data_IF_047874473037
#
_entry.id   IF_047874473037
#
_cell.length_a   1.000
_cell.length_b   1.000
_cell.length_c   1.000
_cell.angle_alpha   90.00
_cell.angle_beta   90.00
_cell.angle_gamma   90.00
#
_symmetry.space_group_name_H-M   'P 1'
#
loop_
_entity.id
_entity.type
_entity.pdbx_description
1 polymer ?
#
# COMPACT_ATOMS: atom_id res chain seq x y z
N UNK A 1 -28.94 -23.04 -49.38
CA UNK A 1 -28.24 -22.76 -50.15
C UNK A 1 -26.85 -22.59 -49.38
N UNK A 2 -25.75 -23.64 -49.80
CA UNK A 2 -24.68 -24.14 -48.79
C UNK A 2 -23.59 -23.45 -49.01
N UNK A 3 -23.21 -23.53 -47.66
CA UNK A 3 -22.09 -22.43 -47.20
C UNK A 3 -20.78 -23.17 -47.73
N UNK A 4 -20.01 -23.24 -49.23
CA UNK A 4 -18.86 -23.66 -49.29
C UNK A 4 -17.83 -23.16 -48.12
N UNK A 5 -17.62 -24.21 -47.42
CA UNK A 5 -16.34 -23.57 -46.44
C UNK A 5 -15.22 -24.38 -47.35
N UNK A 6 -14.84 -23.42 -47.78
CA UNK A 6 -13.13 -23.73 -48.46
C UNK A 6 -12.23 -24.50 -47.43
N UNK A 7 -12.16 -25.55 -47.62
CA UNK A 7 -11.21 -26.66 -46.84
C UNK A 7 -9.71 -26.29 -46.45
N UNK A 8 -9.76 -25.61 -45.11
CA UNK A 8 -9.03 -24.77 -44.54
C UNK A 8 -7.18 -25.00 -44.18
N UNK A 9 -7.51 -26.54 -44.74
CA UNK A 9 -6.37 -27.47 -44.63
C UNK A 9 -5.00 -26.92 -45.40
N UNK A 10 -4.95 -25.91 -46.10
CA UNK A 10 -3.42 -25.73 -47.26
C UNK A 10 -3.25 -24.36 -46.85
N UNK A 11 -3.43 -23.19 -46.09
CA UNK A 11 -3.25 -21.92 -46.45
C UNK A 11 -2.70 -21.49 -44.85
N UNK A 12 -1.35 -21.45 -44.90
CA UNK A 12 -0.87 -21.12 -43.16
C UNK A 12 -0.48 -19.56 -43.10
N UNK A 13 -1.14 -18.75 -43.57
CA UNK A 13 -1.18 -17.18 -43.73
C UNK A 13 -2.66 -17.45 -43.17
N UNK A 14 -3.84 -18.39 -43.32
CA UNK A 14 -5.35 -18.10 -42.65
C UNK A 14 -5.04 -18.49 -41.88
N UNK A 15 -4.52 -19.87 -41.43
CA UNK A 15 -4.43 -20.25 -39.75
C UNK A 15 -3.46 -19.05 -39.13
N UNK A 16 -2.49 -18.65 -39.77
CA UNK A 16 -1.86 -17.77 -38.76
C UNK A 16 -3.01 -16.10 -38.58
N UNK A 17 -3.96 -15.62 -39.39
CA UNK A 17 -5.16 -14.71 -39.06
C UNK A 17 -5.69 -15.10 -37.90
N UNK A 18 -6.30 -16.31 -37.93
CA UNK A 18 -7.64 -16.92 -37.44
C UNK A 18 -6.45 -17.63 -36.12
N UNK A 19 -5.35 -18.02 -35.88
CA UNK A 19 -4.54 -17.82 -34.53
C UNK A 19 -4.24 -16.38 -34.18
N UNK A 20 -4.40 -15.26 -34.22
CA UNK A 20 -4.17 -13.99 -34.13
C UNK A 20 -5.35 -13.90 -33.59
N UNK A 21 -6.32 -13.64 -34.27
CA UNK A 21 -7.94 -13.56 -33.42
C UNK A 21 -7.78 -14.39 -32.32
N UNK A 22 -7.98 -15.46 -32.51
CA UNK A 22 -7.97 -16.61 -31.47
C UNK A 22 -7.27 -15.88 -30.47
N UNK A 23 -5.79 -15.47 -30.21
CA UNK A 23 -5.21 -15.13 -29.15
C UNK A 23 -5.60 -13.78 -28.54
N UNK A 24 -6.55 -12.66 -29.47
CA UNK A 24 -6.98 -11.67 -29.42
C UNK A 24 -8.23 -11.41 -28.54
N UNK A 25 -8.94 -12.85 -28.99
CA UNK A 25 -10.16 -12.86 -28.15
C UNK A 25 -9.67 -13.30 -26.92
N UNK A 26 -8.88 -14.62 -26.59
CA UNK A 26 -8.08 -15.27 -25.45
C UNK A 26 -8.37 -13.72 -23.99
N UNK A 27 -7.44 -12.99 -24.51
CA UNK A 27 -6.78 -11.82 -24.04
C UNK A 27 -8.32 -11.31 -23.52
N UNK A 28 -9.08 -10.78 -24.58
CA UNK A 28 -9.98 -10.44 -24.10
C UNK A 28 -11.38 -11.10 -22.63
N UNK A 29 -11.08 -12.43 -23.02
CA UNK A 29 -12.20 -13.42 -22.48
C UNK A 29 -11.25 -13.41 -20.81
N UNK A 30 -10.00 -13.82 -20.83
CA UNK A 30 -9.43 -13.43 -19.44
C UNK A 30 -9.57 -12.10 -18.81
N UNK A 31 -9.59 -11.10 -19.36
CA UNK A 31 -10.31 -10.25 -18.27
C UNK A 31 -11.47 -9.68 -18.19
N UNK A 32 -12.20 -10.41 -18.65
CA UNK A 32 -13.85 -10.54 -18.72
C UNK A 32 -14.17 -11.64 -17.36
N UNK A 33 -12.53 -13.06 -17.27
CA UNK A 33 -13.28 -13.67 -16.52
C UNK A 33 -12.56 -13.29 -14.80
N UNK A 34 -11.54 -12.57 -14.95
CA UNK A 34 -10.87 -11.56 -13.68
C UNK A 34 -12.02 -10.67 -13.19
N UNK A 35 -12.54 -9.90 -14.07
CA UNK A 35 -13.41 -8.91 -13.67
C UNK A 35 -14.81 -9.95 -12.61
N UNK A 36 -14.99 -11.17 -13.69
CA UNK A 36 -16.35 -12.17 -12.66
C UNK A 36 -15.63 -12.81 -11.72
N UNK A 37 -13.91 -12.77 -11.62
CA UNK A 37 -13.66 -13.16 -10.05
C UNK A 37 -13.90 -11.79 -9.04
N UNK A 38 -13.32 -10.53 -9.39
CA UNK A 38 -13.69 -9.45 -8.60
C UNK A 38 -15.41 -9.32 -8.05
N UNK A 39 -16.31 -9.59 -9.14
CA UNK A 39 -17.87 -9.49 -9.02
C UNK A 39 -18.36 -10.47 -8.01
N UNK A 40 -17.33 -11.96 -7.65
CA UNK A 40 -18.03 -13.07 -7.17
C UNK A 40 -17.72 -12.67 -5.48
N UNK A 41 -16.39 -11.67 -5.91
CA UNK A 41 -15.78 -11.87 -3.96
C UNK A 41 -16.41 -10.61 -3.73
N UNK A 42 -16.96 -9.42 -4.69
CA UNK A 42 -17.68 -8.58 -4.27
C UNK A 42 -19.05 -8.96 -3.84
N UNK A 43 -19.77 -9.87 -4.57
CA UNK A 43 -21.39 -10.46 -4.35
C UNK A 43 -21.03 -10.88 -2.73
N UNK A 44 -19.74 -12.00 -2.36
CA UNK A 44 -20.33 -12.68 -1.31
C UNK A 44 -20.02 -11.61 -0.02
N UNK A 45 -19.20 -10.37 -0.26
CA UNK A 45 -18.67 -9.72 0.95
C UNK A 45 -20.14 -8.88 0.85
N UNK A 46 -21.00 -8.26 -0.39
CA UNK A 46 -21.66 -7.44 -0.33
C UNK A 46 -22.56 -7.90 1.51
N UNK A 47 -23.74 -9.37 1.63
CA UNK A 47 -24.28 -9.80 2.56
C UNK A 47 -23.54 -10.16 3.85
N UNK A 48 -22.26 -10.10 3.48
CA UNK A 48 -21.30 -10.13 4.96
C UNK A 48 -21.69 -8.68 5.52
N UNK A 49 -21.07 -7.79 4.65
CA UNK A 49 -21.17 -6.31 4.97
C UNK A 49 -22.54 -5.82 5.55
N UNK A 50 -23.48 -5.98 5.01
CA UNK A 50 -24.80 -5.69 4.70
C UNK A 50 -25.16 -6.23 6.27
N UNK A 51 -24.79 -7.61 6.82
CA UNK A 51 -25.37 -8.23 8.00
C UNK A 51 -24.63 -7.76 9.17
N UNK A 52 -23.11 -7.14 9.04
CA UNK A 52 -22.58 -6.59 9.92
C UNK A 52 -22.84 -5.28 10.42
N UNK A 53 -22.62 -4.49 9.24
CA UNK A 53 -22.52 -3.29 9.24
C UNK A 53 -23.87 -2.27 9.43
N UNK A 54 -24.74 -2.64 8.53
CA UNK A 54 -26.11 -2.49 8.28
C UNK A 54 -27.45 -2.99 9.26
N UNK A 55 -26.87 -4.06 10.09
CA UNK A 55 -28.30 -5.00 10.51
C UNK A 55 -29.05 -5.83 9.63
N UNK A 56 -29.02 -5.86 8.48
CA UNK A 56 -30.04 -5.86 7.93
C UNK A 56 -29.95 -7.32 7.88
N UNK A 57 -30.98 -8.19 7.73
CA UNK A 57 -31.06 -9.91 8.15
C UNK A 57 -31.23 -10.60 6.91
N UNK A 58 -29.45 -10.58 6.06
CA UNK A 58 -29.42 -11.01 4.69
C UNK A 58 -29.05 -12.31 4.94
N UNK A 59 -30.19 -13.38 4.44
CA UNK A 59 -29.02 -14.90 4.40
C UNK A 59 -27.93 -15.23 3.95
N UNK A 60 -27.56 -15.31 5.00
CA UNK A 60 -25.62 -16.36 4.64
C UNK A 60 -25.58 -17.23 4.03
N UNK A 61 -26.48 -18.53 3.98
CA UNK A 61 -26.40 -19.46 3.73
C UNK A 61 -26.16 -20.08 1.88
N UNK A 62 -25.31 -21.40 1.73
CA UNK A 62 -24.28 -21.24 1.17
C UNK A 62 -25.48 -21.16 -0.37
N UNK A 63 -26.69 -21.59 -0.65
CA UNK A 63 -27.68 -21.16 -1.24
C UNK A 63 -27.74 -19.73 -1.39
N UNK A 64 -28.14 -18.77 -0.70
CA UNK A 64 -28.63 -17.56 -0.73
C UNK A 64 -27.23 -16.93 -1.38
N UNK A 65 -25.59 -17.04 -1.14
CA UNK A 65 -24.71 -16.73 -1.62
C UNK A 65 -24.39 -17.30 -2.95
N UNK A 66 -24.83 -18.34 -3.61
CA UNK A 66 -24.65 -18.81 -5.12
C UNK A 66 -26.06 -18.52 -5.85
N UNK A 67 -27.03 -17.48 -5.16
CA UNK A 67 -27.63 -16.91 -5.78
C UNK A 67 -27.12 -15.45 -6.10
N UNK A 68 -26.48 -14.65 -4.88
CA UNK A 68 -26.23 -13.25 -5.28
C UNK A 68 -24.66 -13.24 -5.94
N UNK A 69 -24.22 -14.38 -6.13
CA UNK A 69 -23.37 -14.80 -7.12
C UNK A 69 -23.69 -14.95 -8.42
N UNK A 70 -24.45 -15.53 -8.77
CA UNK A 70 -25.20 -15.61 -10.13
C UNK A 70 -25.92 -14.32 -10.87
N UNK A 71 -26.56 -14.11 -9.68
CA UNK A 71 -27.15 -12.52 -9.89
C UNK A 71 -26.21 -11.36 -10.27
N UNK A 72 -24.64 -11.14 -9.68
CA UNK A 72 -23.63 -10.35 -9.98
C UNK A 72 -23.44 -10.73 -11.17
N UNK A 73 -23.10 -12.37 -11.41
CA UNK A 73 -22.49 -12.59 -12.51
C UNK A 73 -23.20 -12.30 -14.15
N UNK A 74 -24.85 -12.69 -13.61
CA UNK A 74 -25.50 -12.36 -14.86
C UNK A 74 -26.17 -11.00 -14.64
N UNK A 75 -26.19 -9.99 -13.94
CA UNK A 75 -26.27 -8.33 -14.14
C UNK A 75 -24.78 -7.96 -14.93
N UNK A 76 -23.69 -8.65 -14.50
CA UNK A 76 -21.89 -8.10 -15.23
C UNK A 76 -22.22 -8.62 -16.99
N UNK A 77 -23.08 -9.72 -17.34
CA UNK A 77 -23.05 -10.73 -18.49
C UNK A 77 -23.62 -9.42 -19.01
N UNK A 78 -25.51 -8.96 -18.51
CA UNK A 78 -26.25 -8.12 -19.49
C UNK A 78 -25.54 -6.59 -19.35
N UNK A 79 -24.67 -5.98 -18.77
CA UNK A 79 -24.06 -4.57 -18.66
C UNK A 79 -23.22 -4.87 -20.11
N UNK A 80 -22.01 -5.94 -20.52
CA UNK A 80 -21.31 -6.29 -20.84
C UNK A 80 -21.88 -6.13 -22.19
N UNK A 81 -23.24 -7.19 -22.54
CA UNK A 81 -24.21 -7.01 -23.54
C UNK A 81 -24.50 -5.76 -24.28
N UNK A 82 -25.05 -4.83 -23.33
CA UNK A 82 -25.86 -3.64 -23.52
C UNK A 82 -24.47 -3.17 -23.96
N UNK A 83 -23.68 -2.77 -23.18
CA UNK A 83 -22.37 -2.31 -23.86
C UNK A 83 -21.60 -2.56 -25.17
N UNK A 84 -21.89 -3.60 -25.95
CA UNK A 84 -21.60 -4.30 -26.54
C UNK A 84 -22.46 -3.63 -27.70
N UNK A 85 -23.48 -3.37 -27.70
CA UNK A 85 -24.65 -2.91 -28.68
C UNK A 85 -24.26 -1.43 -28.24
N UNK A 86 -24.73 -0.73 -27.51
CA UNK A 86 -24.27 0.14 -27.45
C UNK A 86 -22.63 0.84 -28.54
N UNK A 87 -22.05 0.56 -28.18
CA UNK A 87 -20.48 0.07 -29.23
C UNK A 87 -20.66 0.10 -30.58
N UNK A 88 -21.54 -0.82 -30.87
CA UNK A 88 -21.97 -1.21 -32.28
C UNK A 88 -22.88 -0.26 -32.80
N UNK A 89 -23.48 0.07 -32.04
CA UNK A 89 -24.32 1.90 -32.12
C UNK A 89 -23.66 3.41 -32.51
N UNK A 90 -22.72 3.46 -31.91
CA UNK A 90 -21.83 4.60 -31.90
C UNK A 90 -20.71 4.08 -32.88
N UNK A 91 -20.43 3.22 -33.64
CA UNK A 91 -19.71 2.97 -34.86
C UNK A 91 -20.69 3.30 -35.63
N UNK A 92 -21.99 2.35 -35.81
CA UNK A 92 -23.21 2.85 -36.73
C UNK A 92 -23.43 4.49 -36.80
N UNK A 93 -23.69 4.82 -35.90
CA UNK A 93 -23.49 6.40 -35.85
C UNK A 93 -22.29 7.36 -36.57
N UNK A 94 -21.48 6.82 -36.57
CA UNK A 94 -19.80 7.41 -36.65
C UNK A 94 -19.76 7.05 -38.80
N UNK A 95 -20.50 6.05 -38.66
CA UNK A 95 -20.34 5.55 -40.54
C UNK A 95 -21.86 6.29 -40.86
N UNK A 96 -23.06 6.78 -40.69
CA UNK A 96 -24.30 7.32 -40.89
C UNK A 96 -23.87 9.03 -40.55
N UNK A 97 -22.67 9.44 -40.84
CA UNK A 97 -21.82 10.90 -40.61
C UNK A 97 -22.38 12.48 -41.81
N UNK A 98 -23.14 11.56 -42.72
CA UNK A 98 -23.70 12.89 -43.72
C UNK A 98 -24.94 13.65 -42.77
N UNK A 99 -25.86 13.47 -42.10
CA UNK A 99 -27.11 13.44 -41.97
C UNK A 99 -27.37 14.31 -40.26
N UNK A 100 -26.72 13.57 -39.49
CA UNK A 100 -27.06 14.56 -37.89
C UNK A 100 -25.95 15.05 -37.49
N UNK A 101 -25.00 16.00 -37.95
CA UNK A 101 -24.23 17.23 -38.11
C UNK A 101 -24.81 17.69 -36.63
N UNK A 102 -25.66 18.11 -36.10
CA UNK A 102 -26.21 18.80 -34.53
C UNK A 102 -25.72 18.47 -33.41
N UNK A 103 -25.87 16.96 -33.48
CA UNK A 103 -26.44 16.02 -32.05
C UNK A 103 -24.91 14.62 -31.65
N UNK A 104 -23.98 15.13 -33.01
CA UNK A 104 -22.66 14.36 -32.61
C UNK A 104 -21.72 15.97 -32.22
N UNK A 105 -22.00 17.06 -32.66
CA UNK A 105 -21.23 18.27 -32.06
C UNK A 105 -21.48 18.62 -30.19
N UNK A 106 -22.60 18.15 -29.36
CA UNK A 106 -22.58 17.88 -28.28
C UNK A 106 -21.89 16.85 -27.44
N UNK A 107 -21.86 15.60 -28.07
CA UNK A 107 -21.46 14.99 -27.95
C UNK A 107 -19.81 14.98 -27.83
N UNK A 108 -19.05 15.11 -28.72
CA UNK A 108 -18.02 15.65 -29.13
C UNK A 108 -17.18 16.01 -27.75
N UNK A 109 -18.12 17.24 -28.02
CA UNK A 109 -17.61 18.92 -26.66
C UNK A 109 -17.59 18.00 -25.26
N UNK A 110 -19.03 17.32 -25.09
CA UNK A 110 -18.84 16.40 -23.71
C UNK A 110 -17.76 15.45 -23.76
N UNK A 111 -17.39 14.62 -24.50
CA UNK A 111 -16.17 13.72 -24.68
C UNK A 111 -15.09 14.43 -24.35
N UNK A 112 -14.73 15.74 -24.83
CA UNK A 112 -13.56 16.40 -24.69
C UNK A 112 -13.41 17.43 -23.70
N UNK A 113 -14.47 17.60 -22.69
CA UNK A 113 -14.42 18.49 -21.34
C UNK A 113 -14.48 17.49 -20.28
N UNK A 114 -14.89 16.11 -20.86
CA UNK A 114 -14.55 15.09 -19.09
C UNK A 114 -13.07 14.59 -19.52
N UNK A 115 -12.31 14.41 -20.77
CA UNK A 115 -11.17 14.16 -20.85
C UNK A 115 -10.03 15.42 -20.07
N UNK A 116 -10.72 16.62 -20.87
CA UNK A 116 -9.73 17.66 -19.98
C UNK A 116 -9.90 17.87 -18.31
N UNK A 117 -11.20 17.38 -17.62
CA UNK A 117 -10.99 17.40 -16.46
C UNK A 117 -10.82 16.54 -15.95
N UNK A 118 -10.67 15.37 -16.39
CA UNK A 118 -9.40 13.81 -16.07
C UNK A 118 -7.61 14.59 -16.17
N UNK A 119 -7.84 15.00 -17.13
CA UNK A 119 -6.20 15.52 -17.45
C UNK A 119 -5.36 16.59 -15.78
N UNK A 120 -6.28 17.37 -15.69
CA UNK A 120 -6.69 18.56 -14.41
C UNK A 120 -6.32 17.56 -13.33
N UNK A 121 -7.46 16.52 -13.09
CA UNK A 121 -7.36 15.96 -11.82
C UNK A 121 -6.28 14.97 -11.28
N UNK A 122 -5.31 14.76 -12.55
CA UNK A 122 -4.11 13.88 -12.37
C UNK A 122 -2.79 14.84 -12.43
N UNK A 123 -2.80 15.79 -12.69
CA UNK A 123 -1.68 17.04 -12.76
C UNK A 123 -2.06 17.52 -11.06
N UNK A 124 -3.02 17.50 -10.75
CA UNK A 124 -3.71 18.66 -9.06
C UNK A 124 -3.16 17.45 -8.22
N UNK A 125 -3.54 15.87 -8.51
CA UNK A 125 -2.87 14.83 -7.55
C UNK A 125 -1.52 14.73 -7.66
N UNK A 126 -0.54 14.84 -8.94
CA UNK A 126 0.69 15.25 -8.68
C UNK A 126 1.17 16.17 -8.10
N UNK A 127 0.65 17.06 -7.96
CA UNK A 127 0.93 18.35 -7.47
C UNK A 127 1.00 18.02 -5.58
N UNK A 128 -0.06 17.52 -5.28
CA UNK A 128 -0.55 17.50 -4.00
C UNK A 128 0.58 16.42 -3.46
N UNK A 129 0.85 15.42 -3.84
CA UNK A 129 1.73 14.36 -3.80
C UNK A 129 3.41 14.65 -3.79
N UNK A 130 3.61 15.63 -4.90
CA UNK A 130 4.97 16.03 -4.40
C UNK A 130 5.18 17.28 -3.56
N UNK A 131 4.39 18.07 -3.09
CA UNK A 131 4.29 19.04 -1.44
C UNK A 131 4.62 17.92 -0.41
N UNK A 132 3.44 17.27 -0.36
CA UNK A 132 3.50 16.15 0.68
C UNK A 132 4.80 15.26 0.85
N UNK A 133 5.93 15.54 -0.18
CA UNK A 133 6.99 14.43 -0.17
C UNK A 133 7.97 15.48 0.21
N UNK A 134 7.47 16.74 -0.09
CA UNK A 134 8.39 17.46 0.10
C UNK A 134 8.35 18.10 1.67
N UNK A 135 7.40 18.36 2.00
CA UNK A 135 6.75 18.55 3.23
C UNK A 135 7.19 17.68 4.72
N UNK A 136 7.74 16.29 4.19
CA UNK A 136 7.97 15.06 4.58
C UNK A 136 9.45 15.12 5.08
N UNK A 137 10.37 15.52 3.58
CA UNK A 137 11.52 15.49 3.83
C UNK A 137 12.39 16.69 4.61
N UNK A 138 11.37 17.63 4.52
CA UNK A 138 11.82 19.05 5.19
C UNK A 138 11.07 18.70 7.05
N UNK A 139 10.56 17.80 6.99
CA UNK A 139 10.27 17.05 8.88
C UNK A 139 11.50 15.78 9.12
N UNK A 140 11.90 15.36 8.18
CA UNK A 140 12.88 14.36 8.50
C UNK A 140 14.04 15.61 8.60
N UNK A 141 14.84 16.38 8.04
CA UNK A 141 15.79 17.17 8.04
C UNK A 141 15.77 17.64 9.73
N UNK A 142 14.66 18.19 9.88
CA UNK A 142 14.49 18.67 11.01
C UNK A 142 14.76 17.89 12.16
N UNK A 143 14.12 16.68 12.16
CA UNK A 143 14.52 15.49 13.29
C UNK A 143 15.83 15.61 13.60
N UNK A 144 16.93 14.62 12.28
CA UNK A 144 17.61 14.53 12.32
C UNK A 144 18.58 15.86 12.49
N UNK A 145 18.44 17.06 12.69
CA UNK A 145 19.22 17.68 13.05
C UNK A 145 19.15 18.40 14.40
N UNK A 146 17.80 18.03 15.20
CA UNK A 146 17.86 17.87 16.65
C UNK A 146 17.92 16.92 17.44
N UNK A 147 18.19 15.95 16.82
CA UNK A 147 18.86 14.21 17.47
C UNK A 147 20.48 14.89 17.35
N UNK A 148 20.85 15.24 16.40
CA UNK A 148 22.69 15.45 16.05
C UNK A 148 22.99 16.83 17.12
N UNK A 149 21.88 17.67 17.50
CA UNK A 149 22.23 18.52 18.39
C UNK A 149 22.33 18.26 19.65
N UNK A 150 21.15 17.35 19.98
CA UNK A 150 21.13 16.74 21.17
C UNK A 150 22.35 15.41 21.84
N UNK A 151 22.95 14.78 20.82
CA UNK A 151 23.70 14.44 20.90
C UNK A 151 24.98 14.69 21.17
N UNK A 152 24.87 15.67 20.48
CA UNK A 152 26.23 16.90 20.77
C UNK A 152 26.64 17.91 22.26
N UNK A 153 25.47 18.03 23.26
CA UNK A 153 24.84 18.29 23.90
C UNK A 153 25.54 17.06 25.27
N UNK A 154 25.30 16.32 25.11
CA UNK A 154 25.16 14.58 25.73
C UNK A 154 26.53 14.74 25.81
N UNK A 155 27.38 14.90 24.62
CA UNK A 155 28.72 14.40 24.78
C UNK A 155 29.74 15.24 25.63
N UNK A 156 29.22 16.62 25.11
CA UNK A 156 29.44 17.87 25.98
C UNK A 156 29.38 17.44 27.28
N UNK A 157 28.04 17.39 27.94
CA UNK A 157 27.38 16.88 29.35
C UNK A 157 28.84 15.88 30.01
N UNK A 158 29.08 14.69 29.21
CA UNK A 158 29.80 13.46 29.54
C UNK A 158 31.17 14.19 29.67
N UNK A 159 31.60 15.20 28.96
CA UNK A 159 33.21 15.61 28.78
C UNK A 159 33.26 16.68 30.22
N UNK A 160 32.72 17.06 30.40
CA UNK A 160 32.22 18.16 31.61
C UNK A 160 32.39 16.94 33.19
N UNK A 161 31.43 16.06 32.88
CA UNK A 161 31.35 15.14 34.24
C UNK A 161 32.54 14.66 34.57
N UNK A 162 33.84 14.18 33.16
CA UNK A 162 34.85 13.29 33.33
C UNK A 162 36.32 14.63 33.92
N UNK A 163 36.15 15.83 33.25
CA UNK A 163 36.94 16.57 33.69
C UNK A 163 36.73 16.52 35.31
N UNK A 164 35.24 17.00 35.88
CA UNK A 164 35.05 16.66 37.06
C UNK A 164 35.58 15.96 38.07
N UNK A 165 35.25 14.58 37.57
CA UNK A 165 35.41 12.92 38.39
C UNK A 165 37.15 13.47 38.45
N UNK A 166 38.22 13.99 37.21
CA UNK A 166 39.59 14.03 37.19
C UNK A 166 39.67 15.15 38.26
N UNK A 167 39.65 16.34 38.16
CA UNK A 167 39.60 17.30 39.22
C UNK A 167 39.40 16.74 40.90
N UNK A 168 38.47 15.70 40.96
CA UNK A 168 38.40 14.92 42.58
C UNK A 168 39.12 13.85 42.71
N UNK A 169 39.48 13.48 41.72
CA UNK A 169 40.56 12.35 41.82
C UNK A 169 42.24 13.20 42.00
N UNK A 170 42.57 13.89 41.33
CA UNK A 170 43.55 15.23 41.74
C UNK A 170 43.55 15.51 43.29
N UNK A 171 42.35 15.92 43.65
CA UNK A 171 42.25 16.36 45.05
C UNK A 171 41.98 15.97 46.05
N UNK A 172 41.87 14.55 45.96
CA UNK A 172 42.05 13.80 46.72
C UNK A 172 43.48 12.72 46.94
N UNK A 173 44.04 13.14 45.90
CA UNK A 173 45.92 12.96 45.37
C UNK A 173 46.49 13.90 46.09
N UNK A 174 46.11 14.85 46.42
CA UNK A 174 46.65 16.22 47.49
C UNK A 174 46.46 15.89 48.74
N UNK A 175 45.21 15.24 49.11
CA UNK A 175 45.10 15.25 50.69
C UNK A 175 45.64 14.00 51.36
N UNK A 176 45.85 13.19 50.11
CA UNK A 176 46.80 12.02 50.96
C UNK A 176 47.95 11.42 50.14
N UNK A 177 49.46 12.17 50.63
CA UNK A 177 50.83 11.73 49.91
C UNK A 177 51.21 10.58 49.99
N UNK A 178 50.90 9.92 51.05
CA UNK A 178 51.27 8.89 51.55
C UNK A 178 50.63 7.51 50.84
N UNK A 179 50.70 7.31 49.51
CA UNK A 179 50.27 5.48 49.27
C UNK A 179 50.84 6.13 47.75
N UNK A 180 52.40 5.70 47.65
CA UNK A 180 52.87 6.13 46.03
C UNK A 180 53.45 4.08 46.38
N UNK A 181 52.28 3.27 45.99
CA UNK A 181 53.23 2.14 45.91
C UNK A 181 51.71 1.53 45.80
N UNK A 182 51.24 0.81 44.90
CA UNK A 182 50.27 0.14 43.89
C UNK A 182 49.38 0.02 43.21
N UNK A 183 49.43 1.55 42.18
CA UNK A 183 48.54 2.32 41.40
C UNK A 183 49.05 1.67 40.04
N UNK A 184 50.07 1.17 39.69
CA UNK A 184 50.27 0.34 38.11
C UNK A 184 49.57 -0.82 37.92
N UNK A 185 48.57 -1.80 39.08
CA UNK A 185 47.51 -3.11 38.72
C UNK A 185 46.30 -2.43 38.17
N UNK A 186 45.91 -1.51 38.81
CA UNK A 186 44.40 -1.39 38.42
C UNK A 186 44.22 -0.54 37.05
N UNK A 187 44.90 -0.47 36.74
CA UNK A 187 44.67 0.30 35.07
C UNK A 187 44.48 -1.55 33.83
N UNK A 188 44.69 -2.19 34.13
CA UNK A 188 44.38 -3.97 32.91
C UNK A 188 42.84 -4.46 33.05
N UNK A 189 42.26 -3.90 34.44
CA UNK A 189 41.11 -4.70 34.57
C UNK A 189 39.34 -3.71 33.82
N UNK A 190 39.71 -3.44 32.93
CA UNK A 190 38.67 -2.47 32.24
C UNK A 190 38.37 -2.35 31.04
N UNK A 191 38.89 -4.08 30.13
CA UNK A 191 38.76 -4.17 28.72
C UNK A 191 37.50 -5.86 28.85
N UNK A 192 37.72 -6.26 30.01
CA UNK A 192 36.65 -7.47 29.74
C UNK A 192 35.59 -8.03 30.17
N UNK A 193 35.34 -6.73 30.96
CA UNK A 193 34.03 -6.21 31.34
C UNK A 193 32.62 -5.52 30.58
N UNK A 194 34.06 -4.80 29.71
CA UNK A 194 33.28 -3.87 28.51
C UNK A 194 32.78 -4.82 27.41
N UNK A 195 33.27 -5.71 27.11
CA UNK A 195 32.94 -7.01 25.97
C UNK A 195 31.58 -7.65 26.81
N UNK A 196 31.97 -8.19 27.82
CA UNK A 196 30.70 -8.74 28.47
C UNK A 196 29.74 -8.03 28.10
N UNK A 197 29.42 -6.69 28.89
CA UNK A 197 28.18 -5.54 28.49
C UNK A 197 27.74 -5.02 26.72
N UNK A 198 28.46 -5.38 26.26
CA UNK A 198 28.04 -5.34 24.59
C UNK A 198 27.45 -6.45 24.35
N UNK A 199 27.72 -8.11 24.58
CA UNK A 199 27.26 -9.02 24.38
C UNK A 199 25.51 -9.15 24.92
N UNK A 200 25.93 -8.83 26.25
CA UNK A 200 23.99 -8.68 26.96
C UNK A 200 23.93 -7.65 26.27
N UNK A 201 23.84 -6.53 26.08
CA UNK A 201 22.62 -5.36 25.15
C UNK A 201 22.81 -6.06 23.50
N UNK A 202 23.29 -6.97 23.16
CA UNK A 202 22.59 -7.50 21.98
C UNK A 202 21.43 -8.72 22.23
N UNK A 203 21.81 -9.53 22.80
CA UNK A 203 20.91 -10.40 22.98
C UNK A 203 19.53 -9.99 23.55
N UNK A 204 19.60 -9.00 24.69
CA UNK A 204 18.25 -8.55 24.82
C UNK A 204 17.50 -7.83 24.25
N UNK A 205 17.85 -7.01 22.65
CA UNK A 205 17.41 -6.24 21.84
C UNK A 205 15.78 -6.93 21.14
N UNK A 206 16.19 -8.66 20.64
CA UNK A 206 14.99 -8.77 19.97
C UNK A 206 13.71 -9.20 20.74
N UNK A 207 13.97 -9.77 22.12
CA UNK A 207 12.97 -10.09 23.27
C UNK A 207 12.47 -8.74 23.31
N UNK A 208 12.53 -7.51 23.81
CA UNK A 208 11.74 -6.27 24.19
C UNK A 208 11.27 -5.83 22.54
N UNK A 209 11.77 -6.13 21.44
CA UNK A 209 10.96 -5.66 20.50
C UNK A 209 10.10 -6.80 20.40
N UNK A 210 9.79 -7.67 20.45
CA UNK A 210 9.03 -8.93 20.30
C UNK A 210 7.84 -8.39 21.75
N UNK A 211 7.94 -8.16 23.01
CA UNK A 211 7.07 -7.53 24.10
C UNK A 211 6.18 -6.25 23.03
N UNK A 212 7.27 -5.19 23.15
CA UNK A 212 6.72 -3.92 22.80
C UNK A 212 5.44 -3.82 21.67
N UNK A 213 5.95 -5.04 20.80
CA UNK A 213 4.93 -5.53 19.09
C UNK A 213 3.45 -6.74 19.73
N UNK A 214 3.78 -7.09 21.18
CA UNK A 214 2.52 -8.24 21.60
C UNK A 214 1.72 -6.80 22.33
N UNK A 215 2.32 -6.08 23.06
CA UNK A 215 1.79 -4.80 23.84
C UNK A 215 0.55 -4.14 22.58
N UNK A 216 1.01 -3.71 21.35
CA UNK A 216 0.55 -2.79 21.15
C UNK A 216 -0.32 -3.79 20.06
N UNK A 217 -0.72 -4.71 19.93
CA UNK A 217 -1.69 -5.28 19.68
C UNK A 217 -3.21 -5.64 20.44
N UNK A 218 -2.24 -5.37 21.58
CA UNK A 218 -3.71 -5.55 22.74
C UNK A 218 -4.22 -4.38 23.09
N UNK A 219 -3.74 -3.16 22.89
CA UNK A 219 -4.05 -1.82 23.33
C UNK A 219 -4.68 -1.87 21.51
N UNK A 220 -4.19 -1.97 20.47
CA UNK A 220 -5.76 -1.73 19.64
C UNK A 220 -6.46 -2.47 19.77
N UNK A 221 -7.02 -3.57 20.15
CA UNK A 221 -8.43 -4.75 20.55
C UNK A 221 -8.47 -3.84 21.56
N UNK A 222 -8.35 -3.93 22.72
CA UNK A 222 -8.85 -3.36 23.55
C UNK A 222 -9.96 -1.41 23.10
N UNK A 223 -9.15 -0.93 22.58
CA UNK A 223 -9.64 0.48 21.76
C UNK A 223 -10.84 0.01 20.88
N UNK A 224 -10.98 -0.92 19.96
CA UNK A 224 -12.31 -1.25 18.90
C UNK A 224 -12.92 -1.82 20.11
N UNK A 225 -12.98 -2.31 21.60
CA UNK A 225 -14.38 -2.44 21.94
C UNK A 225 -14.99 -1.47 22.68
N UNK A 226 -14.10 -0.72 23.37
CA UNK A 226 -14.45 0.82 23.49
C UNK A 226 -15.79 1.64 22.87
N UNK A 227 -15.14 1.84 21.18
CA UNK A 227 -15.86 2.27 20.50
C UNK A 227 -16.95 1.22 20.32
N UNK A 228 -17.74 -0.08 20.27
CA UNK A 228 -18.53 -0.41 20.15
C UNK A 228 -19.86 -0.43 21.32
N UNK A 229 -19.19 0.10 22.35
CA UNK A 229 -20.17 0.43 23.74
C UNK A 229 -21.11 1.65 23.77
N UNK A 230 -20.77 2.78 23.01
CA UNK A 230 -21.14 4.25 22.75
C UNK A 230 -21.56 4.04 21.24
#
# INVERSE_FOLDING_TARGET
MAFDIPSATGNPIFLGVVFILFVLAIKRVTNILMNCVWITVAAVLLPLIANKIFGFPVPADADSLLFYIALGVGGYFVFILASSVYRILDIAERESKPVTGLLGGLFSRARKSISESAAKRRIKDEEKRARKEEERKRKEEEKVKKKEEEEKRLDEAKRLAAEMRMKEIEERGRKHPARKESFDDYLVIKDEDAEKEKIEREEVKPERKAQIRKKRKHVSMTEKFREAED
#
